data_IF_109358890504
#
_entry.id   IF_109358890504
#
_cell.length_a   1.000
_cell.length_b   1.000
_cell.length_c   1.000
_cell.angle_alpha   90.00
_cell.angle_beta   90.00
_cell.angle_gamma   90.00
#
_symmetry.space_group_name_H-M   'P 1'
#
loop_
_entity.id
_entity.type
_entity.pdbx_description
1 polymer ?
#
# COMPACT_ATOMS: atom_id res chain seq x y z
N UNK A 1 13.89 -9.42 11.24
CA UNK A 1 15.11 -8.77 11.61
C UNK A 1 15.05 -8.59 9.92
N UNK A 2 15.55 -7.22 9.39
CA UNK A 2 15.55 -6.73 7.97
C UNK A 2 13.54 -7.11 7.28
N UNK A 3 12.97 -6.80 7.54
CA UNK A 3 11.73 -7.49 6.87
C UNK A 3 11.51 -8.91 7.51
N UNK A 4 12.38 -9.95 7.48
CA UNK A 4 12.11 -11.29 8.08
C UNK A 4 11.70 -11.67 9.13
N UNK A 5 10.47 -12.31 9.91
CA UNK A 5 10.36 -12.97 10.71
C UNK A 5 10.79 -14.13 11.11
N UNK A 6 11.44 -13.38 12.18
CA UNK A 6 12.33 -14.40 12.94
C UNK A 6 12.16 -14.58 14.63
N UNK A 7 12.22 -15.75 15.32
CA UNK A 7 12.07 -16.36 16.93
C UNK A 7 13.27 -16.26 17.13
N UNK A 8 14.43 -15.24 18.25
CA UNK A 8 15.64 -15.99 18.99
C UNK A 8 14.99 -16.81 19.79
N UNK A 9 15.63 -17.75 20.05
CA UNK A 9 16.33 -19.03 20.96
C UNK A 9 17.31 -19.27 21.15
N UNK A 10 17.73 -18.99 22.94
CA UNK A 10 18.91 -19.82 23.11
C UNK A 10 19.19 -19.20 24.46
N UNK A 11 19.73 -20.04 25.26
CA UNK A 11 20.04 -19.95 26.84
C UNK A 11 21.44 -19.22 26.98
N UNK A 12 21.45 -18.70 28.43
CA UNK A 12 22.46 -18.00 28.77
C UNK A 12 22.81 -18.94 30.39
N UNK A 13 24.37 -18.67 30.65
CA UNK A 13 25.16 -18.96 31.47
C UNK A 13 24.75 -17.93 32.53
N UNK A 14 24.38 -17.58 33.67
CA UNK A 14 24.44 -17.15 34.77
C UNK A 14 25.31 -16.49 35.31
N UNK A 15 26.74 -16.97 35.40
CA UNK A 15 27.92 -17.21 36.12
C UNK A 15 28.64 -16.59 35.31
N UNK A 16 28.85 -17.25 34.24
CA UNK A 16 29.81 -17.19 33.15
C UNK A 16 29.34 -16.22 32.25
N UNK A 17 28.22 -15.55 32.19
CA UNK A 17 27.59 -14.72 31.29
C UNK A 17 27.92 -15.20 29.58
N UNK A 18 28.23 -16.03 29.56
CA UNK A 18 28.13 -16.86 27.98
C UNK A 18 26.70 -17.55 27.96
N UNK A 19 26.84 -18.09 26.52
CA UNK A 19 25.81 -18.71 25.97
C UNK A 19 25.71 -18.91 24.48
N UNK A 20 24.52 -19.66 24.01
CA UNK A 20 24.08 -20.06 22.77
C UNK A 20 22.89 -19.76 22.40
N UNK A 21 22.56 -18.83 21.04
CA UNK A 21 21.07 -18.92 20.50
C UNK A 21 21.47 -18.90 19.03
N UNK A 22 20.45 -19.08 18.50
CA UNK A 22 20.14 -18.97 16.79
C UNK A 22 18.55 -18.44 16.64
N UNK A 23 18.19 -17.57 15.86
CA UNK A 23 17.58 -17.58 14.69
C UNK A 23 16.51 -18.55 14.00
N UNK A 24 15.36 -18.57 14.22
CA UNK A 24 14.85 -19.88 13.72
C UNK A 24 13.30 -18.79 12.87
N UNK A 25 12.49 -19.17 12.04
CA UNK A 25 12.02 -18.44 11.11
C UNK A 25 10.58 -18.34 11.95
N UNK A 26 9.96 -17.38 11.97
CA UNK A 26 8.71 -17.37 12.52
C UNK A 26 7.42 -17.17 11.39
N UNK A 27 7.29 -18.81 10.98
CA UNK A 27 6.27 -18.48 9.95
C UNK A 27 4.74 -18.33 9.93
N UNK A 28 4.00 -18.26 11.20
CA UNK A 28 2.91 -17.75 11.97
C UNK A 28 3.13 -16.18 11.58
N UNK A 29 4.23 -15.93 12.20
CA UNK A 29 4.52 -14.16 12.62
C UNK A 29 4.58 -13.68 10.74
N UNK A 30 5.18 -14.43 10.37
CA UNK A 30 5.54 -13.87 8.64
C UNK A 30 4.06 -13.90 7.67
N UNK A 31 3.24 -15.24 8.30
CA UNK A 31 1.88 -15.07 7.19
C UNK A 31 1.17 -14.24 7.67
N UNK A 32 0.92 -13.80 9.06
CA UNK A 32 0.13 -12.48 9.41
C UNK A 32 0.56 -11.35 9.07
N UNK A 33 1.82 -11.27 8.95
CA UNK A 33 2.46 -9.64 8.54
C UNK A 33 2.47 -9.56 7.18
N UNK A 34 2.36 -10.92 6.19
CA UNK A 34 1.92 -10.79 5.05
C UNK A 34 0.69 -10.92 4.73
N UNK A 35 -0.10 -11.15 5.29
CA UNK A 35 -1.77 -11.02 5.28
C UNK A 35 -2.27 -9.22 5.63
N UNK A 36 -1.24 -8.65 6.56
CA UNK A 36 -1.67 -7.49 6.41
C UNK A 36 -0.92 -6.52 6.00
N UNK A 37 0.24 -6.92 5.05
CA UNK A 37 1.01 -6.00 4.05
C UNK A 37 -0.22 -5.83 2.68
N UNK A 38 -0.78 -7.55 2.35
CA UNK A 38 -1.61 -7.23 1.18
C UNK A 38 -2.87 -6.80 1.05
N UNK A 39 -3.54 -6.66 2.65
CA UNK A 39 -4.69 -5.59 2.95
C UNK A 39 -4.44 -4.12 2.59
N UNK A 40 -3.51 -3.89 3.08
CA UNK A 40 -2.92 -2.46 2.85
C UNK A 40 -2.79 -2.24 1.69
N UNK A 41 -1.95 -2.80 0.64
CA UNK A 41 -1.65 -2.89 -0.68
C UNK A 41 -3.07 -2.47 -1.34
N UNK A 42 -3.99 -3.50 -1.04
CA UNK A 42 -5.14 -3.58 -2.04
C UNK A 42 -6.31 -1.96 -1.74
N UNK A 43 -6.48 -1.43 -0.31
CA UNK A 43 -6.68 -0.43 -0.23
C UNK A 43 -6.01 0.94 -0.44
N UNK A 44 -5.05 0.29 -0.53
CA UNK A 44 -4.20 1.82 -1.42
C UNK A 44 -4.21 1.74 -3.14
N UNK A 45 -4.70 1.17 -3.58
CA UNK A 45 -4.36 0.39 -5.06
C UNK A 45 -5.57 0.98 -5.30
N UNK A 46 -6.78 0.37 -4.55
CA UNK A 46 -8.49 0.94 -4.85
C UNK A 46 -8.52 2.57 -4.61
N UNK A 47 -7.91 2.77 -3.17
CA UNK A 47 -7.84 4.74 -3.53
C UNK A 47 -7.41 5.45 -4.47
N UNK A 48 -5.98 4.52 -5.07
CA UNK A 48 -5.29 5.15 -6.13
C UNK A 48 -6.61 5.05 -7.66
N UNK A 49 -7.12 3.91 -7.64
CA UNK A 49 -7.96 4.01 -8.39
C UNK A 49 -8.93 4.95 -8.21
N UNK A 50 -9.75 4.88 -7.13
CA UNK A 50 -10.76 6.19 -7.10
C UNK A 50 -10.54 7.52 -7.57
N UNK A 51 -9.02 7.99 -7.24
CA UNK A 51 -8.59 9.19 -7.38
C UNK A 51 -8.99 9.45 -9.10
N UNK A 52 -7.93 8.27 -9.58
CA UNK A 52 -7.78 8.39 -11.05
C UNK A 52 -9.13 8.36 -11.43
N UNK A 53 -10.20 7.84 -11.55
CA UNK A 53 -11.48 7.84 -12.01
C UNK A 53 -11.90 9.12 -11.85
N UNK A 54 -11.82 9.53 -10.82
CA UNK A 54 -12.84 11.12 -10.47
C UNK A 54 -11.67 12.43 -11.05
N UNK A 55 -10.33 11.97 -11.29
CA UNK A 55 -9.53 13.13 -12.28
C UNK A 55 -10.21 12.65 -13.37
N UNK A 56 -10.28 11.86 -14.47
CA UNK A 56 -10.59 11.21 -15.36
C UNK A 56 -12.62 12.18 -15.29
N UNK A 57 -12.89 11.72 -14.64
CA UNK A 57 -14.58 12.46 -14.95
C UNK A 57 -14.48 13.81 -14.60
N UNK A 58 -13.79 14.54 -14.04
CA UNK A 58 -13.84 15.97 -13.97
C UNK A 58 -13.03 16.56 -15.69
N UNK A 59 -12.27 15.72 -15.83
CA UNK A 59 -11.42 16.11 -17.15
C UNK A 59 -12.73 15.62 -18.27
N UNK A 60 -13.40 15.27 -18.24
CA UNK A 60 -14.27 15.09 -19.14
C UNK A 60 -15.27 15.76 -19.55
N UNK A 61 -15.82 16.30 -18.33
CA UNK A 61 -17.03 17.45 -17.70
C UNK A 61 -16.49 18.61 -18.32
N UNK A 62 -14.93 18.49 -17.98
CA UNK A 62 -14.39 20.62 -18.66
C UNK A 62 -14.14 20.33 -19.96
N UNK A 63 -13.99 19.34 -20.66
CA UNK A 63 -14.14 19.16 -22.03
C UNK A 63 -15.38 19.32 -23.04
N UNK A 64 -16.19 18.63 -21.91
CA UNK A 64 -17.42 18.57 -23.21
C UNK A 64 -18.59 20.16 -22.24
N UNK A 65 -17.69 21.06 -21.34
CA UNK A 65 -18.22 22.41 -20.71
C UNK A 65 -17.61 23.23 -21.88
N UNK A 66 -16.54 22.87 -22.25
CA UNK A 66 -15.50 23.81 -23.51
C UNK A 66 -16.33 23.79 -24.60
N UNK A 67 -16.75 22.59 -25.45
CA UNK A 67 -17.11 22.39 -25.96
C UNK A 67 -18.67 22.90 -26.28
N UNK A 68 -19.46 22.70 -25.66
CA UNK A 68 -20.56 24.08 -25.07
C UNK A 68 -20.79 24.87 -25.45
N UNK A 69 -19.28 25.72 -24.72
CA UNK A 69 -19.30 27.36 -24.58
C UNK A 69 -18.86 27.77 -26.14
N UNK A 70 -17.77 26.47 -26.64
CA UNK A 70 -17.38 26.98 -28.16
C UNK A 70 -18.63 27.19 -28.99
N UNK A 71 -19.48 26.33 -28.84
CA UNK A 71 -20.56 26.01 -29.77
C UNK A 71 -21.54 27.03 -29.75
N UNK A 72 -21.95 27.86 -28.87
CA UNK A 72 -22.51 29.24 -28.53
C UNK A 72 -21.83 30.34 -28.67
N UNK A 73 -20.73 30.50 -29.14
CA UNK A 73 -19.84 31.19 -29.26
C UNK A 73 -19.69 30.99 -31.27
N UNK A 74 -19.92 30.15 -31.74
CA UNK A 74 -19.66 29.92 -32.78
C UNK A 74 -21.74 30.30 -33.78
N UNK A 75 -22.37 30.04 -32.69
CA UNK A 75 -23.78 30.35 -33.60
C UNK A 75 -23.95 31.61 -33.33
N UNK A 76 -22.95 32.61 -32.80
CA UNK A 76 -23.81 33.82 -32.16
C UNK A 76 -22.83 35.26 -32.93
N UNK A 77 -21.81 34.40 -34.14
CA UNK A 77 -20.83 35.76 -34.67
C UNK A 77 -21.20 35.65 -36.35
#
# INVERSE_FOLDING_TARGET
MNGVCVRWRGWVDLERLDGVGCLEFDEEKAQIEDMMLREQLELYNQRLRDIEERQRAYRSQQADMDVEVGGQLWVSG
#
